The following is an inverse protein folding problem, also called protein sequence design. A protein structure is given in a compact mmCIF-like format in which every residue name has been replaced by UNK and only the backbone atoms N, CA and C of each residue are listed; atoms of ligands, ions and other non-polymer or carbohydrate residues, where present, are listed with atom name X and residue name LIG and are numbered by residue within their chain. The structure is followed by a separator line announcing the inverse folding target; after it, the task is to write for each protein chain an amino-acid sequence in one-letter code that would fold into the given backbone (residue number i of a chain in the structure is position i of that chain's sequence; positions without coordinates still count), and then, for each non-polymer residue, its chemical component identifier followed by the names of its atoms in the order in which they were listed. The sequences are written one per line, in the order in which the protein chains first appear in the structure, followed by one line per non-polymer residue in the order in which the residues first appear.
data_IF_440686629142
#
_entry.id   IF_440686629142
#
_cell.length_a   1.000
_cell.length_b   1.000
_cell.length_c   1.000
_cell.angle_alpha   90.00
_cell.angle_beta   90.00
_cell.angle_gamma   90.00
#
_symmetry.space_group_name_H-M   'P 1'
#
loop_
_entity.id
_entity.type
_entity.pdbx_description
1 polymer ?
#
# COMPACT_ATOMS: atom_id res chain seq x y z
N UNK A 1 -72.67 -22.05 -9.73
CA UNK A 1 -72.81 -21.86 -10.69
C UNK A 1 -72.09 -21.10 -11.53
N UNK A 2 -70.90 -21.46 -12.27
CA UNK A 2 -70.41 -20.85 -13.61
C UNK A 2 -69.37 -20.17 -13.59
N UNK A 3 -68.33 -20.69 -13.88
CA UNK A 3 -67.10 -21.04 -14.22
C UNK A 3 -66.73 -19.40 -15.71
N UNK A 4 -66.08 -18.92 -15.44
CA UNK A 4 -65.58 -18.59 -16.75
C UNK A 4 -63.86 -18.40 -16.94
N UNK A 5 -63.32 -19.86 -17.53
CA UNK A 5 -61.44 -19.54 -17.68
C UNK A 5 -61.29 -18.80 -18.59
N UNK A 6 -60.12 -17.78 -18.71
CA UNK A 6 -59.89 -17.43 -20.11
C UNK A 6 -58.17 -17.75 -19.71
N UNK A 7 -57.65 -18.50 -20.60
CA UNK A 7 -56.35 -18.74 -20.68
C UNK A 7 -55.83 -18.07 -22.04
N UNK A 8 -54.61 -17.60 -21.96
CA UNK A 8 -54.02 -16.98 -22.98
C UNK A 8 -52.53 -17.41 -22.95
N UNK A 9 -52.47 -18.10 -23.86
CA UNK A 9 -51.06 -19.19 -23.94
C UNK A 9 -50.75 -19.02 -25.23
N UNK A 10 -49.71 -17.85 -25.50
CA UNK A 10 -48.55 -17.89 -26.60
C UNK A 10 -47.46 -17.72 -25.62
N UNK A 11 -46.90 -18.53 -26.20
CA UNK A 11 -45.18 -19.08 -26.20
C UNK A 11 -44.81 -18.29 -27.04
N UNK A 12 -43.29 -18.12 -27.13
CA UNK A 12 -42.48 -17.75 -27.96
C UNK A 12 -40.77 -17.69 -27.46
N UNK A 13 -40.18 -18.44 -27.18
CA UNK A 13 -38.87 -18.66 -26.53
C UNK A 13 -37.96 -17.30 -26.21
N UNK A 14 -37.83 -17.06 -25.29
CA UNK A 14 -36.33 -16.61 -25.47
C UNK A 14 -35.46 -17.75 -24.27
N UNK A 15 -34.85 -18.57 -24.40
CA UNK A 15 -34.24 -19.41 -23.12
C UNK A 15 -33.30 -18.01 -22.76
N UNK A 16 -33.56 -18.36 -21.57
CA UNK A 16 -32.70 -17.39 -20.62
C UNK A 16 -31.59 -18.06 -20.71
N UNK A 17 -30.86 -18.07 -21.31
CA UNK A 17 -29.16 -18.96 -21.79
C UNK A 17 -28.71 -17.80 -19.87
N UNK A 18 -28.88 -18.48 -18.18
CA UNK A 18 -27.83 -18.24 -17.96
C UNK A 18 -26.51 -18.44 -18.27
N UNK A 19 -26.28 -17.47 -18.75
CA UNK A 19 -24.72 -17.73 -19.36
C UNK A 19 -24.05 -17.42 -17.42
N UNK A 20 -22.93 -18.37 -17.55
CA UNK A 20 -22.55 -18.58 -16.38
C UNK A 20 -21.37 -17.14 -16.30
N UNK A 21 -21.66 -16.25 -15.19
CA UNK A 21 -21.00 -15.08 -15.17
C UNK A 21 -19.88 -15.42 -14.54
N UNK A 22 -18.70 -15.79 -15.62
CA UNK A 22 -17.39 -16.35 -15.01
C UNK A 22 -17.30 -15.12 -14.59
N UNK A 23 -17.19 -15.31 -13.27
CA UNK A 23 -15.96 -14.50 -12.40
C UNK A 23 -15.03 -14.13 -13.30
N UNK A 24 -14.27 -13.09 -13.00
CA UNK A 24 -13.76 -12.61 -13.82
C UNK A 24 -11.78 -13.24 -12.73
N UNK A 25 -11.07 -13.82 -14.07
CA UNK A 25 -9.54 -14.27 -13.52
C UNK A 25 -9.19 -13.29 -12.65
N UNK A 26 -8.42 -14.69 -11.46
CA UNK A 26 -7.77 -13.14 -10.60
C UNK A 26 -6.80 -11.96 -11.22
N UNK A 27 -6.26 -12.52 -12.76
CA UNK A 27 -4.91 -11.62 -13.27
C UNK A 27 -6.04 -10.53 -13.66
N UNK A 28 -7.67 -10.79 -14.47
CA UNK A 28 -8.06 -9.78 -15.07
C UNK A 28 -8.62 -8.62 -13.84
N UNK A 29 -9.20 -9.08 -12.58
CA UNK A 29 -9.44 -8.62 -11.73
C UNK A 29 -7.80 -7.51 -11.06
N UNK A 30 -6.89 -7.99 -11.12
CA UNK A 30 -5.75 -7.16 -10.66
C UNK A 30 -6.02 -6.12 -11.78
N UNK A 31 -5.44 -6.42 -13.18
CA UNK A 31 -5.40 -5.59 -13.79
C UNK A 31 -6.79 -4.24 -14.08
N UNK A 32 -7.66 -4.48 -14.04
CA UNK A 32 -9.09 -3.93 -13.69
C UNK A 32 -8.59 -3.14 -12.35
N UNK A 33 -8.11 -3.47 -11.25
CA UNK A 33 -7.74 -2.76 -9.97
C UNK A 33 -6.42 -2.02 -10.20
N UNK A 34 -5.87 -2.38 -11.01
CA UNK A 34 -4.48 -1.45 -11.43
C UNK A 34 -4.89 -0.41 -12.23
N UNK A 35 -5.84 -0.39 -13.76
CA UNK A 35 -6.32 0.79 -14.34
C UNK A 35 -7.04 2.04 -13.52
N UNK A 36 -8.11 1.37 -12.62
CA UNK A 36 -8.92 1.87 -11.95
C UNK A 36 -7.86 3.06 -10.98
N UNK A 37 -7.07 2.56 -9.99
CA UNK A 37 -5.72 3.19 -9.37
C UNK A 37 -4.96 4.12 -9.96
N UNK A 38 -4.48 3.58 -11.14
CA UNK A 38 -3.74 4.51 -11.92
C UNK A 38 -4.45 5.67 -12.69
N UNK A 39 -5.94 5.63 -12.62
CA UNK A 39 -6.49 6.76 -13.43
C UNK A 39 -7.44 7.64 -12.25
N UNK A 40 -7.35 7.22 -11.11
CA UNK A 40 -8.47 8.08 -10.19
C UNK A 40 -7.59 7.80 -8.90
N UNK A 41 -6.64 7.19 -8.14
CA UNK A 41 -6.52 7.38 -6.86
C UNK A 41 -5.14 8.12 -6.70
N UNK A 42 -4.64 8.51 -5.13
CA UNK A 42 -4.12 9.12 -4.73
C UNK A 42 -2.86 8.21 -4.92
N UNK A 43 -1.25 8.98 -5.13
CA UNK A 43 -0.21 8.34 -4.98
C UNK A 43 0.60 8.46 -4.16
N UNK A 44 0.99 7.83 -3.22
CA UNK A 44 1.98 7.76 -1.98
C UNK A 44 3.44 7.30 -2.22
N UNK A 45 4.41 7.36 -1.63
CA UNK A 45 5.83 6.83 -2.12
C UNK A 45 6.29 6.98 -0.73
N UNK A 46 6.76 5.99 -0.12
CA UNK A 46 7.50 6.30 1.01
C UNK A 46 8.72 4.92 1.37
N UNK A 47 10.11 5.87 1.79
CA UNK A 47 11.15 5.00 2.00
C UNK A 47 10.46 3.68 3.07
N UNK A 48 10.74 2.66 3.42
CA UNK A 48 10.93 1.61 4.25
C UNK A 48 11.60 0.32 3.83
N UNK A 49 12.82 0.11 5.16
CA UNK A 49 13.88 -0.48 5.17
C UNK A 49 14.79 -0.95 3.62
N UNK A 50 15.37 0.73 3.44
CA UNK A 50 15.95 0.71 2.15
C UNK A 50 15.30 0.47 1.04
N UNK A 51 14.57 0.44 0.65
CA UNK A 51 13.22 0.28 -0.48
C UNK A 51 12.15 1.68 -0.89
N UNK A 52 11.85 1.94 -1.65
CA UNK A 52 11.07 2.79 -1.53
C UNK A 52 9.64 2.32 -1.96
N UNK A 53 8.48 2.33 -1.54
CA UNK A 53 7.53 1.34 -1.57
C UNK A 53 6.21 2.45 -2.12
N UNK A 54 5.32 2.19 -3.12
CA UNK A 54 4.42 2.96 -3.62
C UNK A 54 3.23 2.21 -3.34
N UNK A 55 2.04 3.24 -2.86
CA UNK A 55 0.96 2.95 -2.83
C UNK A 55 -0.17 3.71 -3.65
N UNK A 56 -1.73 3.44 -3.83
CA UNK A 56 -2.18 4.03 -4.40
C UNK A 56 -3.76 4.04 -3.61
N UNK A 57 -3.86 4.86 -3.32
CA UNK A 57 -4.48 4.84 -1.66
C UNK A 57 -6.32 5.71 -1.91
N UNK A 58 -7.29 5.39 -1.06
CA UNK A 58 -8.41 5.80 -1.38
C UNK A 58 -8.86 6.01 0.05
N UNK A 59 -8.11 7.36 1.06
CA UNK A 59 -8.22 6.82 2.30
C UNK A 59 -7.80 5.56 3.07
N UNK A 60 -7.81 4.65 2.54
CA UNK A 60 -6.87 3.34 3.03
C UNK A 60 -6.11 2.80 1.19
N UNK A 61 -4.73 2.01 1.53
CA UNK A 61 -4.22 1.64 0.47
C UNK A 61 -5.14 0.21 -0.30
N UNK A 62 -5.29 0.80 -1.80
CA UNK A 62 -6.17 -0.24 -2.61
C UNK A 62 -4.82 -1.13 -3.22
N UNK A 63 -4.04 -0.42 -3.58
CA UNK A 63 -2.44 -1.02 -4.00
C UNK A 63 -1.66 -0.98 -3.67
N UNK A 64 -0.57 -1.94 -3.47
CA UNK A 64 0.83 -1.40 -2.41
C UNK A 64 1.92 -2.22 -3.15
N UNK A 65 2.42 -1.37 -3.85
CA UNK A 65 3.76 -2.24 -4.72
C UNK A 65 5.09 -1.86 -4.14
N UNK A 66 5.92 -3.22 -3.75
CA UNK A 66 6.96 -3.09 -3.26
C UNK A 66 7.94 -3.62 -3.87
N UNK A 67 9.06 -2.68 -4.63
CA UNK A 67 10.20 -3.74 -5.17
C UNK A 67 10.72 -4.87 -4.56
N UNK A 68 11.52 -5.71 -5.69
CA UNK A 68 12.05 -6.80 -5.55
C UNK A 68 13.87 -6.25 -6.02
N UNK A 69 14.59 -6.03 -4.35
CA UNK A 69 16.14 -6.19 -4.94
C UNK A 69 16.75 -7.05 -5.02
N UNK A 70 17.65 -7.17 -5.89
CA UNK A 70 18.62 -8.10 -5.62
C UNK A 70 20.07 -7.90 -4.78
N UNK A 71 21.10 -8.60 -4.62
CA UNK A 71 22.24 -8.27 -3.82
C UNK A 71 22.57 -7.16 -4.25
N UNK A 72 22.76 -6.48 -4.80
CA UNK A 72 23.91 -5.35 -5.27
C UNK A 72 22.43 -4.04 -5.41
N UNK A 73 21.17 -4.15 -4.99
CA UNK A 73 20.32 -3.90 -4.54
C UNK A 73 19.63 -2.73 -6.31
N UNK A 74 19.51 -3.69 -7.40
CA UNK A 74 19.13 -3.47 -8.47
C UNK A 74 17.72 -4.06 -8.31
N UNK A 75 16.89 -3.89 -8.87
CA UNK A 75 15.40 -4.02 -8.94
C UNK A 75 15.11 -5.53 -10.12
N UNK A 76 14.97 -6.31 -9.45
CA UNK A 76 14.59 -7.60 -10.30
C UNK A 76 13.24 -7.90 -10.28
N UNK A 77 11.91 -7.41 -9.57
CA UNK A 77 11.01 -7.55 -9.58
C UNK A 77 10.16 -6.56 -9.31
N UNK A 78 8.60 -7.10 -8.60
CA UNK A 78 7.51 -6.45 -7.86
C UNK A 78 6.60 -6.73 -7.25
N UNK A 79 6.61 -6.82 -6.27
CA UNK A 79 5.28 -7.41 -5.61
C UNK A 79 3.75 -6.75 -4.88
N UNK A 80 2.64 -6.89 -5.36
CA UNK A 80 1.80 -6.10 -5.84
C UNK A 80 0.61 -6.64 -4.72
N UNK A 81 -0.18 -6.22 -3.55
CA UNK A 81 -0.48 -6.04 -2.85
C UNK A 81 -2.08 -5.33 -3.01
N UNK A 82 -2.97 -6.20 -3.40
CA UNK A 82 -4.59 -5.95 -4.08
C UNK A 82 -5.46 -6.00 -2.48
N UNK A 83 -5.66 -4.45 -2.50
CA UNK A 83 -6.84 -4.40 -1.26
C UNK A 83 -8.68 -4.10 -2.05
N UNK A 84 -9.48 -4.62 -1.12
CA UNK A 84 -10.86 -4.44 -1.28
C UNK A 84 -11.68 -3.76 0.14
N UNK A 85 -11.86 -3.10 0.60
CA UNK A 85 -12.39 -2.26 1.82
C UNK A 85 -11.51 -2.95 3.13
N UNK A 86 -10.51 -2.25 2.39
CA UNK A 86 -9.03 -2.48 3.60
C UNK A 86 -8.87 -4.02 3.93
N UNK A 87 -9.26 -4.97 3.28
CA UNK A 87 -8.87 -6.19 3.22
C UNK A 87 -8.17 -6.54 2.35
N UNK A 88 -6.87 -7.66 2.36
CA UNK A 88 -6.15 -8.35 1.15
C UNK A 88 -7.00 -9.30 0.67
N UNK A 89 -7.26 -8.42 -0.63
CA UNK A 89 -8.00 -9.43 -1.69
C UNK A 89 -6.99 -10.08 -2.44
N UNK A 90 -5.90 -9.62 -2.34
CA UNK A 90 -4.93 -10.90 -3.41
C UNK A 90 -3.23 -10.00 -3.13
N UNK A 91 -2.48 -10.95 -3.63
CA UNK A 91 -0.94 -10.88 -4.24
C UNK A 91 -0.76 -11.15 -5.09
N UNK A 92 0.32 -10.04 -6.24
CA UNK A 92 0.74 -10.24 -7.35
C UNK A 92 2.39 -10.20 -6.77
N UNK A 93 3.17 -11.54 -7.22
CA UNK A 93 4.60 -11.85 -7.26
C UNK A 93 5.29 -12.11 -8.34
N UNK A 94 6.12 -12.06 -8.46
CA UNK A 94 6.84 -12.76 -10.22
C UNK A 94 6.79 -13.73 -10.66
N UNK A 95 6.64 -14.59 -9.65
CA UNK A 95 6.14 -16.25 -9.91
C UNK A 95 5.19 -16.53 -9.52
N UNK A 96 4.16 -16.17 -9.08
CA UNK A 96 3.27 -16.94 -7.80
C UNK A 96 1.63 -15.39 -7.89
N UNK A 97 0.63 -15.78 -7.69
CA UNK A 97 -0.59 -15.57 -7.74
C UNK A 97 -1.68 -15.84 -6.69
N UNK A 98 -1.74 -14.93 -5.54
CA UNK A 98 -2.61 -15.43 -4.20
C UNK A 98 -3.95 -15.15 -4.34
N UNK A 99 -5.18 -15.33 -4.21
CA UNK A 99 -6.54 -14.86 -3.92
C UNK A 99 -6.75 -15.12 -2.22
N UNK A 100 -7.83 -14.15 -1.79
CA UNK A 100 -8.16 -14.42 -0.02
C UNK A 100 -9.37 -14.29 -0.34
N UNK A 101 -10.10 -15.04 0.26
CA UNK A 101 -11.49 -14.71 0.67
C UNK A 101 -11.92 -13.17 1.72
N UNK A 102 -13.20 -13.12 1.85
CA UNK A 102 -13.72 -11.95 2.80
C UNK A 102 -13.14 -12.24 3.95
N UNK A 103 -13.60 -13.39 4.37
CA UNK A 103 -12.82 -13.63 5.85
C UNK A 103 -10.94 -14.18 6.42
N UNK A 104 -10.64 -13.38 5.09
CA UNK A 104 -9.03 -13.83 4.87
C UNK A 104 -8.25 -14.87 4.76
N UNK A 105 -9.11 -15.71 4.12
CA UNK A 105 -8.14 -16.97 4.16
C UNK A 105 -7.72 -17.29 2.60
N UNK A 106 -6.84 -17.58 2.33
CA UNK A 106 -6.08 -18.17 0.73
C UNK A 106 -7.01 -19.05 -0.13
N UNK A 107 -7.69 -18.75 -0.86
CA UNK A 107 -8.17 -19.77 -1.11
C UNK A 107 -7.70 -20.02 -2.79
N UNK A 108 -6.28 -19.47 -3.47
CA UNK A 108 -5.73 -19.62 -4.34
C UNK A 108 -4.23 -19.57 -4.20
N UNK A 109 -3.30 -20.58 -4.89
CA UNK A 109 -1.88 -20.26 -5.24
C UNK A 109 -2.21 -20.77 -6.83
N UNK A 110 -1.64 -19.46 -7.26
CA UNK A 110 -1.20 -19.95 -9.01
C UNK A 110 0.00 -19.28 -9.14
N UNK A 111 0.54 -20.19 -10.46
CA UNK A 111 1.73 -19.91 -10.72
C UNK A 111 1.95 -18.78 -11.76
N UNK A 112 3.24 -18.50 -12.34
CA UNK A 112 3.19 -17.08 -12.84
C UNK A 112 2.35 -17.25 -14.02
N UNK A 113 1.81 -18.61 -14.97
CA UNK A 113 0.61 -18.47 -15.73
C UNK A 113 -0.61 -18.92 -15.48
N UNK A 114 -0.99 -18.74 -13.97
CA UNK A 114 -2.37 -18.39 -13.81
C UNK A 114 -3.18 -19.80 -13.72
N UNK A 115 -1.87 -20.87 -13.70
CA UNK A 115 -2.48 -22.56 -12.98
C UNK A 115 -2.28 -22.35 -11.34
N UNK A 116 -3.43 -23.43 -11.38
CA UNK A 116 -2.97 -23.59 -9.63
C UNK A 116 -1.74 -24.29 -9.51
N UNK A 117 -0.58 -23.85 -8.52
CA UNK A 117 0.33 -24.24 -8.41
C UNK A 117 0.88 -25.58 -8.28
N UNK A 118 1.37 -26.41 -8.56
CA UNK A 118 1.82 -27.36 -8.64
C UNK A 118 2.48 -28.17 -7.34
N UNK A 119 2.05 -29.17 -6.17
CA UNK A 119 2.81 -29.51 -4.95
C UNK A 119 2.46 -28.82 -4.00
N UNK A 120 1.47 -27.94 -3.97
CA UNK A 120 0.90 -26.96 -2.62
C UNK A 120 -0.10 -28.04 -1.77
N UNK A 121 0.84 -28.34 -0.60
CA UNK A 121 -0.01 -29.02 0.45
C UNK A 121 -0.89 -27.67 1.39
N UNK A 122 -1.39 -28.18 2.23
CA UNK A 122 -2.61 -27.82 3.50
C UNK A 122 -1.45 -26.35 3.87
N UNK A 123 -0.74 -27.58 4.91
CA UNK A 123 0.66 -27.12 5.25
C UNK A 123 1.02 -25.44 4.73
N UNK A 124 1.42 -26.13 3.49
CA UNK A 124 2.27 -24.55 2.63
C UNK A 124 0.93 -23.62 2.37
N UNK A 125 0.15 -24.18 2.09
CA UNK A 125 -1.38 -22.63 2.17
C UNK A 125 -1.25 -21.94 3.37
N UNK A 126 -1.45 -22.85 4.63
CA UNK A 126 -1.35 -22.10 5.87
C UNK A 126 -0.22 -21.19 6.64
N UNK A 127 1.00 -21.61 5.40
CA UNK A 127 2.25 -20.80 6.47
C UNK A 127 1.79 -19.98 5.34
N UNK A 128 1.78 -19.54 4.25
CA UNK A 128 1.83 -18.76 2.99
C UNK A 128 0.95 -17.67 3.81
N UNK A 129 -0.58 -18.01 3.63
CA UNK A 129 -1.63 -17.20 4.24
C UNK A 129 -1.23 -16.66 5.41
N UNK A 130 -0.60 -17.05 6.52
CA UNK A 130 -0.30 -16.36 7.76
C UNK A 130 1.15 -15.39 7.20
N UNK A 131 2.16 -15.97 6.48
CA UNK A 131 3.06 -14.69 6.02
C UNK A 131 2.08 -13.78 5.34
N UNK A 132 1.34 -13.92 4.50
CA UNK A 132 0.93 -12.81 3.47
C UNK A 132 0.18 -11.86 4.26
N UNK A 133 -0.92 -12.04 4.91
CA UNK A 133 -1.25 -11.36 6.03
C UNK A 133 -0.73 -10.82 7.07
N UNK A 134 0.37 -11.43 7.29
CA UNK A 134 1.01 -10.52 8.44
C UNK A 134 1.78 -8.90 7.78
N UNK A 135 2.62 -9.63 6.43
CA UNK A 135 3.37 -8.98 5.27
C UNK A 135 2.22 -7.76 4.74
N UNK A 136 1.33 -7.91 4.63
CA UNK A 136 0.15 -7.09 4.03
C UNK A 136 -0.95 -6.22 5.28
N UNK A 137 -0.58 -6.19 6.21
CA UNK A 137 -0.89 -5.55 7.24
C UNK A 137 0.47 -4.66 7.89
N UNK A 138 1.93 -5.59 7.84
CA UNK A 138 3.04 -4.40 7.94
C UNK A 138 2.93 -2.88 6.95
N UNK A 139 2.62 -3.31 5.57
CA UNK A 139 2.69 -2.99 4.36
C UNK A 139 1.44 -1.40 4.78
N UNK A 140 0.32 -1.62 4.75
CA UNK A 140 -0.97 -1.27 5.12
C UNK A 140 -0.75 -0.22 6.09
N UNK A 141 0.06 -0.38 7.42
CA UNK A 141 0.38 0.36 8.44
C UNK A 141 1.55 1.80 7.88
N UNK A 142 2.41 1.01 6.95
CA UNK A 142 3.27 2.24 6.34
C UNK A 142 2.48 3.53 5.76
N UNK A 143 1.18 3.40 5.11
CA UNK A 143 0.31 3.99 4.63
C UNK A 143 -0.36 5.14 5.55
N UNK A 144 -0.74 4.25 6.85
CA UNK A 144 -1.33 4.77 7.56
C UNK A 144 -0.80 6.27 8.17
N UNK A 145 -2.07 7.13 8.23
CA UNK A 145 -1.72 9.17 8.99
C UNK A 145 -0.81 8.23 10.27
N UNK A 146 0.35 9.16 10.18
CA UNK A 146 0.95 9.54 11.82
C UNK A 146 0.44 10.27 12.64
N UNK A 147 0.86 9.96 13.68
CA UNK A 147 0.00 11.04 14.94
C UNK A 147 -0.22 12.70 14.52
N UNK A 148 1.05 12.97 13.79
CA UNK A 148 1.36 14.20 13.21
C UNK A 148 0.20 14.61 12.44
N UNK A 149 0.03 13.80 11.40
CA UNK A 149 -0.93 14.42 10.04
C UNK A 149 -2.44 13.97 11.02
N UNK A 150 -3.46 12.93 12.21
CA UNK A 150 -4.20 12.94 12.64
C UNK A 150 -4.32 13.92 13.26
N UNK A 151 -3.21 15.05 14.38
CA UNK A 151 -3.59 16.21 14.92
C UNK A 151 -3.56 17.09 14.08
N UNK A 152 -3.42 17.13 13.11
CA UNK A 152 -3.53 18.10 11.83
C UNK A 152 -4.84 18.33 11.59
N UNK A 153 -5.38 16.97 11.40
CA UNK A 153 -6.91 16.83 11.08
C UNK A 153 -7.79 17.52 12.00
N UNK A 154 -7.61 16.75 13.52
CA UNK A 154 -8.76 17.43 14.82
C UNK A 154 -8.33 18.96 14.19
N UNK A 155 -7.76 19.54 13.83
CA UNK A 155 -7.63 21.28 13.93
C UNK A 155 -6.41 21.19 15.06
N UNK A 156 -5.53 20.33 15.97
CA UNK A 156 -5.39 20.79 17.22
C UNK A 156 -3.91 21.34 16.86
N UNK A 157 -3.66 21.72 15.75
CA UNK A 157 -2.46 22.46 15.14
C UNK A 157 -2.43 23.72 14.79
N UNK A 158 -1.55 24.81 15.03
CA UNK A 158 -1.92 26.25 15.00
C UNK A 158 -0.95 26.14 13.51
N UNK A 159 0.12 25.37 13.03
CA UNK A 159 1.19 25.90 11.96
C UNK A 159 0.74 25.92 10.93
N UNK A 160 1.61 26.50 10.00
CA UNK A 160 0.49 26.73 8.73
C UNK A 160 2.02 26.93 7.66
N UNK A 161 1.58 26.46 5.95
CA UNK A 161 2.67 26.52 5.00
C UNK A 161 3.94 25.65 5.66
N UNK A 162 5.18 26.51 5.55
CA UNK A 162 6.59 25.60 5.42
C UNK A 162 6.66 24.92 7.07
N UNK A 163 6.14 25.42 8.18
CA UNK A 163 6.52 24.79 9.21
C UNK A 163 5.34 23.50 9.58
N UNK A 164 4.28 23.59 9.12
CA UNK A 164 3.54 22.73 9.22
C UNK A 164 3.76 21.66 8.21
N UNK A 165 3.99 21.35 6.93
CA UNK A 165 5.07 20.63 6.07
C UNK A 165 5.78 19.95 6.73
N UNK A 166 6.91 20.90 6.92
CA UNK A 166 7.65 20.34 7.99
C UNK A 166 8.02 19.45 9.52
N UNK A 167 6.71 20.19 10.25
CA UNK A 167 6.56 18.95 11.36
C UNK A 167 5.69 18.02 11.15
N UNK A 168 4.82 17.74 9.60
CA UNK A 168 4.25 16.72 9.39
C UNK A 168 5.01 15.27 8.53
N UNK A 169 5.94 16.09 7.66
CA UNK A 169 6.99 15.07 7.68
C UNK A 169 7.84 14.68 8.37
N UNK A 170 8.21 15.01 9.51
CA UNK A 170 9.27 15.07 10.62
C UNK A 170 8.56 13.83 11.83
N UNK A 171 6.83 13.97 11.26
CA UNK A 171 6.30 13.05 12.29
C UNK A 171 6.19 12.27 11.71
N UNK A 172 5.98 12.11 10.49
CA UNK A 172 5.81 10.88 9.27
C UNK A 172 7.27 9.89 9.15
N UNK A 173 8.69 10.66 9.52
CA UNK A 173 9.82 10.22 9.28
C UNK A 173 10.19 9.68 10.82
N UNK A 174 9.62 9.84 12.02
CA UNK A 174 9.66 9.05 13.13
C UNK A 174 8.62 7.70 13.18
N UNK A 175 7.44 8.11 12.48
CA UNK A 175 6.72 6.76 12.54
C UNK A 175 7.01 5.60 11.82
N UNK A 176 7.76 5.84 10.55
CA UNK A 176 8.00 4.91 9.70
C UNK A 176 9.66 4.70 9.89
N UNK A 177 10.55 5.10 10.23
CA UNK A 177 12.13 5.03 10.30
C UNK A 177 12.48 4.11 11.96
N UNK A 178 11.15 4.59 13.15
CA UNK A 178 11.64 3.99 14.14
C UNK A 178 12.35 5.62 14.98
N UNK A 179 12.12 6.32 15.81
CA UNK A 179 12.81 7.41 16.64
C UNK A 179 11.59 8.14 16.75
N UNK A 180 12.67 9.13 17.78
CA UNK A 180 11.60 10.05 19.12
C UNK A 180 12.21 11.48 18.82
N UNK A 181 13.08 11.41 17.89
CA UNK A 181 13.37 13.32 17.87
C UNK A 181 13.86 13.21 16.21
N UNK A 182 13.75 14.28 15.55
CA UNK A 182 14.24 14.75 14.20
C UNK A 182 15.00 16.42 14.48
N UNK A 183 16.07 16.83 14.15
CA UNK A 183 17.32 18.04 14.20
C UNK A 183 17.58 18.51 13.11
N UNK A 184 17.63 19.65 12.58
CA UNK A 184 18.54 19.78 11.34
C UNK A 184 19.44 21.28 11.29
N UNK A 185 20.11 21.26 10.73
CA UNK A 185 20.89 22.79 10.44
C UNK A 185 20.13 23.47 9.34
N UNK A 186 19.26 24.32 9.53
CA UNK A 186 18.39 25.46 8.99
C UNK A 186 18.74 25.67 7.35
N UNK A 187 20.76 25.40 6.95
CA UNK A 187 21.41 25.53 6.15
C UNK A 187 20.97 24.76 5.09
N UNK A 188 21.45 23.99 5.80
CA UNK A 188 21.16 22.01 5.12
C UNK A 188 19.58 21.60 5.33
N UNK A 189 18.90 22.03 5.13
CA UNK A 189 16.87 21.58 5.16
C UNK A 189 16.24 23.05 4.16
N UNK A 190 15.97 22.48 2.78
CA UNK A 190 14.79 23.73 1.85
C UNK A 190 13.54 23.10 2.98
N UNK A 191 12.67 24.08 2.58
CA UNK A 191 11.40 23.98 3.31
C UNK A 191 10.50 24.79 2.71
N UNK A 192 9.40 24.52 2.38
CA UNK A 192 8.46 25.05 1.56
C UNK A 192 6.75 24.33 1.81
N UNK A 193 5.59 25.42 1.43
CA UNK A 193 4.22 24.78 1.86
C UNK A 193 4.44 23.64 1.40
N UNK A 194 4.79 23.42 0.44
CA UNK A 194 4.35 21.69 -0.33
C UNK A 194 6.22 20.55 0.39
N UNK A 195 6.85 20.84 1.40
CA UNK A 195 7.39 19.82 1.83
C UNK A 195 9.21 20.61 2.08
N UNK A 196 9.68 19.31 2.43
CA UNK A 196 11.06 19.39 2.68
C UNK A 196 12.05 18.69 2.25
N UNK A 197 13.05 18.86 2.01
CA UNK A 197 14.55 18.75 1.09
C UNK A 197 15.64 18.90 1.67
N UNK A 198 16.04 18.10 2.31
CA UNK A 198 17.88 17.88 2.59
C UNK A 198 18.39 17.25 3.91
N UNK A 199 19.14 17.45 4.84
CA UNK A 199 19.55 16.73 5.42
C UNK A 199 18.91 17.16 7.07
N UNK A 200 18.93 15.77 7.54
CA UNK A 200 18.28 15.51 9.27
C UNK A 200 19.01 14.37 9.92
N UNK A 201 18.96 15.19 10.79
CA UNK A 201 19.06 14.10 12.16
C UNK A 201 18.00 13.10 12.89
N UNK A 202 17.85 12.05 13.19
CA UNK A 202 16.88 11.18 13.53
C UNK A 202 17.39 10.27 14.78
N UNK A 203 17.03 10.78 15.64
CA UNK A 203 17.27 9.68 17.09
C UNK A 203 16.49 8.40 17.04
N UNK A 204 17.54 7.32 17.19
CA UNK A 204 16.65 6.29 17.39
C UNK A 204 17.67 5.28 18.52
N UNK A 205 16.61 4.32 19.03
CA UNK A 205 17.28 3.42 20.14
C UNK A 205 18.81 3.35 19.96
N UNK A 206 19.74 3.06 18.96
CA UNK A 206 20.52 3.29 18.72
C UNK A 206 21.94 4.11 18.69
N UNK A 207 21.33 5.71 18.67
CA UNK A 207 21.71 7.12 18.96
C UNK A 207 21.12 7.63 17.32
N UNK A 208 22.31 8.61 16.92
CA UNK A 208 21.87 9.82 16.08
C UNK A 208 21.62 8.93 14.87
N UNK A 209 21.26 8.78 13.60
CA UNK A 209 21.67 8.88 12.27
C UNK A 209 21.18 10.03 11.52
N UNK A 210 21.80 10.47 10.56
CA UNK A 210 22.39 11.43 10.09
C UNK A 210 21.44 10.78 8.51
N UNK A 211 20.59 11.92 8.02
CA UNK A 211 19.73 11.05 7.00
C UNK A 211 19.82 12.48 5.79
N UNK A 212 19.52 11.92 4.44
CA UNK A 212 19.43 13.03 3.74
C UNK A 212 17.80 12.75 2.88
N UNK A 213 16.66 13.32 3.43
CA UNK A 213 15.73 13.30 2.65
C UNK A 213 15.01 14.04 1.55
N UNK A 214 13.91 13.48 1.10
CA UNK A 214 12.75 14.00 0.76
C UNK A 214 11.44 14.08 0.68
N UNK A 215 10.82 14.78 1.06
CA UNK A 215 9.14 14.86 1.90
C UNK A 215 8.34 16.17 0.98
N UNK A 216 7.14 15.54 0.84
CA UNK A 216 6.35 16.06 -0.17
C UNK A 216 5.01 16.36 0.61
N UNK A 217 4.26 17.05 0.89
CA UNK A 217 3.15 17.45 1.64
C UNK A 217 1.43 17.92 0.58
N UNK A 218 0.98 17.36 0.66
CA UNK A 218 -1.01 17.75 -0.04
C UNK A 218 -1.80 17.69 1.36
N UNK A 219 -2.08 18.91 1.51
CA UNK A 219 -3.01 19.41 2.83
C UNK A 219 -2.14 18.90 3.82
N UNK A 220 -2.91 17.80 4.70
CA UNK A 220 -2.29 17.40 6.23
C UNK A 220 -1.56 16.39 5.95
N UNK A 221 -1.96 15.87 4.81
CA UNK A 221 -1.13 14.17 4.40
C UNK A 221 0.40 14.19 3.76
N UNK A 222 1.36 13.67 4.24
CA UNK A 222 2.94 13.39 3.79
C UNK A 222 2.44 12.64 2.51
N UNK A 223 2.32 12.99 1.08
CA UNK A 223 2.50 12.07 0.05
C UNK A 223 3.72 11.58 -1.01
N UNK A 224 4.81 11.76 -0.43
CA UNK A 224 6.38 11.24 -0.20
C UNK A 224 7.28 11.27 0.79
N UNK A 225 7.78 10.05 1.03
CA UNK A 225 9.01 10.74 2.16
C UNK A 225 9.60 9.58 1.83
N UNK A 226 11.21 9.54 1.47
CA UNK A 226 12.45 8.94 1.04
C UNK A 226 13.16 9.66 1.92
N UNK A 227 14.33 8.23 1.88
CA UNK A 227 15.69 8.76 3.01
C UNK A 227 16.57 8.24 2.44
N UNK A 228 17.87 8.38 2.75
CA UNK A 228 19.18 7.26 2.63
C UNK A 228 19.84 8.13 3.91
N UNK A 229 20.85 6.93 4.49
CA UNK A 229 21.86 7.37 5.65
C UNK A 229 22.60 8.55 4.79
N UNK A 230 23.45 9.68 5.49
CA UNK A 230 24.48 9.67 4.53
C UNK A 230 26.08 9.29 4.86
N UNK A 231 26.59 9.52 3.85
CA UNK A 231 27.90 8.87 3.72
C UNK A 231 28.59 9.18 5.04
N UNK A 232 29.07 8.33 6.20
CA UNK A 232 29.62 8.49 6.69
C UNK A 232 29.23 8.94 8.32
N UNK A 233 27.25 8.32 8.59
CA UNK A 233 26.71 8.53 9.33
C UNK A 233 26.45 7.56 10.81
N UNK A 234 27.61 6.16 10.43
CA UNK A 234 28.20 5.81 11.59
C UNK A 234 29.21 6.19 12.55
N UNK A 235 28.77 7.45 12.97
CA UNK A 235 29.63 8.07 14.29
C UNK A 235 29.42 7.03 15.47
N UNK A 236 30.75 6.52 16.04
CA UNK A 236 30.78 5.93 17.36
C UNK A 236 30.21 6.85 18.43
N UNK A 237 29.54 5.96 19.09
CA UNK A 237 29.23 6.13 20.51
C UNK A 237 29.89 7.04 21.45
#
# INVERSE_FOLDING_TARGET
MRTTAIALSLGLGLGLCSLPSFAASLAEQFTLMEKGANSALDTRLFSHDGVDIKAWVDGTPVIIAVPILNEQGKQEGESRYYFKGGKLFGVKEPAAQFAFDDSGKLTQWLDDKGQPAEFVSKMSMQQREAWLTRRAAELGGLFAPSTAEEKADKGGVKLKGAELAQWLCNGKLMALAGGDKVTFEPAKLKRSAEGIKGEVSLRQEKGWQDLCLTCEVQGNRVTRLTWQPLPGANKPQ
#
